data_IF_248045021929
#
_entry.id   IF_248045021929
#
_cell.length_a   1.000
_cell.length_b   1.000
_cell.length_c   1.000
_cell.angle_alpha   90.00
_cell.angle_beta   90.00
_cell.angle_gamma   90.00
#
_symmetry.space_group_name_H-M   'P 1'
#
loop_
_entity.id
_entity.type
_entity.pdbx_description
1 polymer ?
#
# COMPACT_ATOMS: atom_id res chain seq x y z
N UNK A 1 -0.83 27.80 -28.93
CA UNK A 1 -2.20 26.78 -29.05
C UNK A 1 -2.26 25.11 -29.07
N UNK A 2 -1.80 24.24 -28.36
CA UNK A 2 -2.18 23.04 -29.04
C UNK A 2 -2.81 22.26 -28.70
N UNK A 3 -3.83 21.18 -29.29
CA UNK A 3 -5.24 20.65 -29.06
C UNK A 3 -4.81 19.99 -27.52
N UNK A 4 -5.80 20.17 -26.60
CA UNK A 4 -5.91 19.62 -25.45
C UNK A 4 -6.64 17.98 -26.62
N UNK A 5 -6.07 17.13 -26.32
CA UNK A 5 -6.60 15.65 -26.65
C UNK A 5 -7.84 15.66 -25.92
N UNK A 6 -9.04 15.17 -26.11
CA UNK A 6 -9.96 14.79 -25.59
C UNK A 6 -9.86 13.28 -25.28
N UNK A 7 -8.99 13.26 -24.42
CA UNK A 7 -8.70 11.61 -23.73
C UNK A 7 -10.05 11.10 -23.73
N UNK A 8 -10.32 10.13 -24.22
CA UNK A 8 -11.27 9.15 -24.16
C UNK A 8 -11.47 8.81 -22.37
N UNK A 9 -12.05 9.29 -21.35
CA UNK A 9 -12.57 9.03 -20.17
C UNK A 9 -12.66 7.42 -19.53
N UNK A 10 -12.78 6.55 -21.21
CA UNK A 10 -13.15 5.50 -20.86
C UNK A 10 -11.73 4.69 -20.80
N UNK A 11 -10.56 4.88 -20.82
CA UNK A 11 -9.71 3.90 -20.81
C UNK A 11 -8.69 3.67 -19.54
N UNK A 12 -8.89 4.69 -19.15
CA UNK A 12 -8.67 4.73 -17.42
C UNK A 12 -8.77 3.98 -16.91
N UNK A 13 -9.88 3.61 -16.52
CA UNK A 13 -10.41 2.40 -15.26
C UNK A 13 -9.93 0.91 -16.02
N UNK A 14 -10.27 1.35 -17.02
CA UNK A 14 -10.21 -0.34 -18.04
C UNK A 14 -8.49 -1.14 -18.04
N UNK A 15 -8.00 0.41 -18.16
CA UNK A 15 -6.48 -0.26 -18.69
C UNK A 15 -5.72 -0.71 -16.90
N UNK A 16 -6.69 -0.06 -16.03
CA UNK A 16 -6.37 -0.26 -14.25
C UNK A 16 -6.49 -1.87 -14.25
N UNK A 17 -7.98 -1.80 -14.47
CA UNK A 17 -8.77 -2.80 -13.74
C UNK A 17 -9.36 -3.47 -14.28
N UNK A 18 -9.40 -3.85 -16.08
CA UNK A 18 -10.52 -4.61 -16.82
C UNK A 18 -10.03 -6.15 -16.43
N UNK A 19 -9.11 -6.62 -15.67
CA UNK A 19 -8.19 -7.86 -15.98
C UNK A 19 -8.86 -8.36 -14.76
N UNK A 20 -9.01 -7.42 -14.05
CA UNK A 20 -8.91 -7.98 -12.64
C UNK A 20 -10.18 -8.52 -11.69
N UNK A 21 -10.19 -9.29 -10.89
CA UNK A 21 -11.16 -10.50 -10.09
C UNK A 21 -11.26 -9.65 -9.02
N UNK A 22 -10.95 -8.87 -8.88
CA UNK A 22 -10.95 -8.33 -7.24
C UNK A 22 -12.38 -7.09 -6.87
N UNK A 23 -11.90 -6.81 -5.88
CA UNK A 23 -12.89 -5.40 -5.64
C UNK A 23 -11.98 -4.48 -5.47
N UNK A 24 -12.78 -3.28 -5.77
CA UNK A 24 -11.70 -1.66 -5.66
C UNK A 24 -12.90 -1.23 -4.45
N UNK A 25 -12.13 -0.14 -4.49
CA UNK A 25 -12.91 0.85 -3.33
C UNK A 25 -13.13 1.86 -4.49
N UNK A 26 -14.51 2.37 -4.19
CA UNK A 26 -13.94 3.70 -4.79
C UNK A 26 -14.64 4.52 -3.23
N UNK A 27 -13.88 6.12 -3.35
CA UNK A 27 -14.39 6.50 -2.05
C UNK A 27 -14.66 8.72 -2.50
N UNK A 28 -15.33 8.94 -2.30
CA UNK A 28 -16.39 10.14 -1.93
C UNK A 28 -15.78 11.09 -1.05
N UNK A 29 -15.31 12.42 -1.16
CA UNK A 29 -15.43 13.36 0.04
C UNK A 29 -15.58 14.44 0.02
N UNK A 30 -17.11 14.90 0.28
CA UNK A 30 -18.10 15.90 0.42
C UNK A 30 -18.17 16.74 2.11
N UNK A 31 -19.56 17.03 2.01
CA UNK A 31 -19.58 17.52 3.26
C UNK A 31 -19.97 16.86 3.98
N UNK A 32 -20.52 15.94 4.17
CA UNK A 32 -20.60 15.05 5.12
C UNK A 32 -19.32 14.22 5.51
N UNK A 33 -18.47 14.12 4.62
CA UNK A 33 -17.24 13.29 5.04
C UNK A 33 -16.80 12.23 4.16
N UNK A 34 -16.04 11.40 4.57
CA UNK A 34 -15.19 10.27 3.56
C UNK A 34 -16.47 9.26 3.51
N UNK A 35 -17.03 9.10 2.54
CA UNK A 35 -17.64 7.70 2.24
C UNK A 35 -16.92 7.01 0.98
N UNK A 36 -16.77 5.66 1.63
CA UNK A 36 -16.16 4.19 0.63
C UNK A 36 -17.20 3.34 0.43
N UNK A 37 -17.14 2.80 -0.99
CA UNK A 37 -17.99 1.84 -1.96
C UNK A 37 -16.86 0.62 -2.26
N UNK A 38 -17.00 -0.42 -2.16
CA UNK A 38 -16.53 -1.82 -2.90
C UNK A 38 -17.77 -2.02 -3.90
N UNK A 39 -16.50 -2.21 -5.36
CA UNK A 39 -17.09 -2.55 -6.71
C UNK A 39 -16.38 -3.43 -7.35
N UNK A 40 -16.49 -4.54 -8.30
CA UNK A 40 -16.32 -5.32 -8.66
C UNK A 40 -15.87 -4.30 -10.64
N UNK A 41 -14.81 -4.78 -10.88
CA UNK A 41 -14.65 -3.88 -12.37
C UNK A 41 -15.82 -3.79 -13.60
N UNK A 42 -17.03 -4.55 -13.68
CA UNK A 42 -17.86 -4.98 -13.91
C UNK A 42 -19.10 -3.87 -13.74
N UNK A 43 -19.18 -3.34 -12.24
CA UNK A 43 -20.32 -2.20 -11.72
C UNK A 43 -19.39 -1.01 -11.76
N UNK A 44 -18.35 -1.06 -11.68
CA UNK A 44 -17.29 0.37 -11.61
C UNK A 44 -17.01 1.49 -12.55
N UNK A 45 -17.19 0.54 -13.23
CA UNK A 45 -17.14 1.08 -14.87
C UNK A 45 -18.34 2.01 -15.21
N UNK A 46 -19.42 1.54 -15.11
CA UNK A 46 -20.40 2.50 -15.54
C UNK A 46 -21.13 3.06 -14.44
N UNK A 47 -19.65 3.49 -13.21
CA UNK A 47 -20.58 5.03 -12.49
C UNK A 47 -19.88 6.36 -13.05
N UNK A 48 -20.67 7.25 -12.52
CA UNK A 48 -19.99 8.49 -12.64
C UNK A 48 -18.88 8.89 -11.84
N UNK A 49 -17.68 9.08 -12.70
CA UNK A 49 -16.76 9.61 -12.09
C UNK A 49 -16.19 10.97 -12.27
N UNK A 50 -17.44 11.88 -12.87
CA UNK A 50 -16.93 13.89 -12.82
C UNK A 50 -17.63 14.12 -11.22
N UNK A 51 -17.79 13.63 -10.43
CA UNK A 51 -17.87 14.21 -9.26
C UNK A 51 -17.02 14.56 -8.67
N UNK A 52 -16.94 15.68 -7.72
CA UNK A 52 -15.97 16.35 -6.46
C UNK A 52 -15.07 15.02 -5.77
N UNK A 53 -13.69 14.92 -5.61
CA UNK A 53 -13.26 14.37 -4.67
C UNK A 53 -13.72 13.16 -4.35
N UNK A 54 -13.64 12.52 -6.21
CA UNK A 54 -13.68 11.12 -6.53
C UNK A 54 -12.60 10.35 -6.63
N UNK A 55 -12.63 9.04 -5.76
CA UNK A 55 -10.95 8.16 -5.71
C UNK A 55 -11.14 6.73 -5.85
N UNK A 56 -10.11 5.97 -6.66
CA UNK A 56 -10.37 4.39 -6.24
C UNK A 56 -8.95 4.02 -5.56
N UNK A 57 -9.49 2.40 -5.52
CA UNK A 57 -7.92 2.35 -5.23
C UNK A 57 -7.43 1.41 -6.44
N UNK A 58 -6.03 1.72 -6.67
CA UNK A 58 -5.04 1.29 -7.99
C UNK A 58 -4.94 -0.48 -7.50
N UNK A 59 -4.55 -1.06 -6.71
CA UNK A 59 -4.45 -2.19 -6.43
C UNK A 59 -5.71 -3.02 -5.84
N UNK A 60 -6.31 -4.35 -5.81
CA UNK A 60 -7.37 -4.78 -5.62
C UNK A 60 -7.51 -5.37 -4.35
N UNK A 61 -8.56 -6.13 -3.81
CA UNK A 61 -8.78 -6.67 -2.58
C UNK A 61 -9.73 -7.85 -2.72
N UNK A 62 -9.93 -8.93 -2.24
CA UNK A 62 -10.08 -10.50 -2.41
C UNK A 62 -11.48 -10.65 -1.55
N UNK A 63 -11.94 -9.48 -0.63
CA UNK A 63 -12.89 -9.30 -0.22
C UNK A 63 -13.67 -7.91 -0.19
N UNK A 64 -14.30 -6.78 0.18
CA UNK A 64 -15.08 -5.74 0.42
C UNK A 64 -14.39 -4.95 1.53
N UNK A 65 -12.93 -5.01 2.04
CA UNK A 65 -12.83 -4.36 2.86
C UNK A 65 -11.04 -3.80 2.96
N UNK A 66 -11.22 -2.34 2.16
CA UNK A 66 -9.95 -2.27 2.44
C UNK A 66 -8.66 -2.20 3.37
N UNK A 67 -7.55 -3.29 3.25
CA UNK A 67 -7.28 -3.70 4.52
C UNK A 67 -5.72 -3.91 3.86
N UNK A 68 -4.33 -3.83 4.41
CA UNK A 68 -2.89 -4.57 3.56
C UNK A 68 -3.43 -6.11 3.58
N UNK A 69 -3.98 -6.86 4.52
CA UNK A 69 -3.93 -7.99 4.33
C UNK A 69 -4.74 -8.47 3.34
N UNK A 70 -5.92 -7.61 3.25
CA UNK A 70 -6.72 -8.41 2.10
C UNK A 70 -6.74 -7.57 0.83
N UNK A 71 -5.36 -7.34 0.24
CA UNK A 71 -4.75 -7.35 -1.17
C UNK A 71 -4.77 -8.87 -2.00
N UNK A 72 -5.32 -8.89 -3.17
CA UNK A 72 -5.37 -9.79 -3.92
C UNK A 72 -4.74 -9.53 -5.23
N UNK A 73 -4.27 -8.70 -5.82
CA UNK A 73 -3.76 -8.86 -6.93
C UNK A 73 -3.15 -7.03 -6.59
N UNK A 74 -1.91 -7.20 -7.01
CA UNK A 74 -0.95 -5.30 -7.13
C UNK A 74 -0.76 -5.44 -8.67
N UNK A 75 -1.71 -4.01 -9.25
CA UNK A 75 -1.55 -4.01 -10.57
C UNK A 75 -1.14 -3.01 -10.82
N UNK A 76 -0.07 -2.14 -9.88
CA UNK A 76 0.03 -0.70 -10.33
C UNK A 76 1.25 -0.15 -9.40
N UNK A 77 2.32 0.13 -9.74
CA UNK A 77 3.51 1.20 -8.85
C UNK A 77 2.77 2.19 -8.74
N UNK A 78 2.92 3.35 -7.55
CA UNK A 78 2.45 4.69 -7.94
C UNK A 78 3.23 5.75 -7.19
N UNK A 79 3.59 7.15 -7.23
CA UNK A 79 4.07 8.17 -6.79
C UNK A 79 3.42 9.21 -6.72
N UNK A 80 2.78 9.97 -5.57
CA UNK A 80 2.42 11.20 -5.33
C UNK A 80 3.18 12.14 -5.07
N UNK A 81 3.27 13.04 -5.99
CA UNK A 81 4.14 14.30 -6.10
C UNK A 81 3.45 15.43 -5.66
N UNK A 82 3.88 15.67 -4.40
CA UNK A 82 3.47 17.21 -3.55
C UNK A 82 4.48 18.23 -4.30
N UNK A 83 4.70 18.51 -5.11
CA UNK A 83 5.71 19.67 -5.52
C UNK A 83 5.17 20.99 -5.68
N UNK A 84 4.10 21.48 -5.21
CA UNK A 84 3.63 22.23 -4.04
C UNK A 84 4.40 22.56 -3.40
N UNK A 85 4.83 21.61 -2.26
CA UNK A 85 5.41 21.71 -1.14
C UNK A 85 6.98 22.32 -1.51
N UNK A 86 7.04 22.18 -2.79
CA UNK A 86 8.81 23.01 -3.36
C UNK A 86 8.16 23.95 -3.69
N UNK A 87 9.61 24.72 -4.10
CA UNK A 87 9.96 25.69 -5.06
C UNK A 87 9.74 25.76 -6.78
N UNK A 88 9.44 24.86 -7.26
CA UNK A 88 9.34 24.34 -8.67
C UNK A 88 7.99 24.00 -9.06
N UNK A 89 7.43 24.64 -10.27
CA UNK A 89 6.78 24.92 -10.77
C UNK A 89 6.59 23.30 -11.71
N UNK A 90 4.87 23.54 -11.78
CA UNK A 90 4.13 21.71 -12.63
C UNK A 90 5.28 21.36 -13.91
N UNK A 91 5.59 22.59 -14.70
CA UNK A 91 6.67 22.54 -15.90
C UNK A 91 8.24 22.12 -15.82
N UNK A 92 7.77 22.78 -14.69
CA UNK A 92 9.95 22.82 -14.36
C UNK A 92 9.90 21.10 -13.57
N UNK A 93 8.99 20.77 -12.93
CA UNK A 93 9.07 19.07 -12.40
C UNK A 93 8.82 18.88 -13.42
N UNK A 94 7.72 18.58 -14.53
CA UNK A 94 7.54 17.38 -15.58
C UNK A 94 9.14 17.34 -16.96
N UNK A 95 9.53 18.65 -16.99
CA UNK A 95 10.68 18.84 -17.90
C UNK A 95 12.15 18.31 -17.59
N UNK A 96 12.02 18.05 -15.83
CA UNK A 96 13.34 17.79 -15.02
C UNK A 96 12.62 16.12 -15.32
N UNK A 97 11.73 15.74 -14.98
CA UNK A 97 11.58 13.78 -14.88
C UNK A 97 11.92 13.86 -16.13
N UNK A 98 11.29 14.03 -17.30
CA UNK A 98 11.72 13.67 -18.70
C UNK A 98 12.84 13.50 -19.07
N UNK A 99 13.58 14.74 -18.43
CA UNK A 99 15.15 14.77 -19.68
C UNK A 99 15.90 14.35 -18.40
N UNK A 100 15.72 14.02 -17.06
CA UNK A 100 16.51 13.02 -16.04
C UNK A 100 16.47 11.54 -14.96
N UNK A 101 15.36 11.32 -15.63
CA UNK A 101 14.92 10.26 -14.44
C UNK A 101 14.01 9.35 -15.52
N UNK A 102 12.93 9.70 -16.05
CA UNK A 102 12.00 8.80 -16.76
C UNK A 102 13.50 8.08 -17.76
N UNK A 103 13.39 6.27 -17.73
CA UNK A 103 13.96 5.59 -18.73
C UNK A 103 15.39 5.93 -18.67
N UNK A 104 16.01 6.17 -17.22
CA UNK A 104 17.35 6.74 -16.45
C UNK A 104 17.12 5.97 -15.14
N UNK A 105 17.02 6.57 -14.00
CA UNK A 105 17.11 6.40 -12.54
C UNK A 105 15.36 5.99 -12.09
N UNK A 106 14.59 6.02 -12.68
CA UNK A 106 13.46 5.39 -12.98
C UNK A 106 12.00 4.94 -14.18
N UNK A 107 11.55 3.75 -14.29
CA UNK A 107 10.72 3.57 -15.57
C UNK A 107 10.32 5.16 -16.14
N UNK A 108 9.70 4.64 -17.24
CA UNK A 108 9.09 5.61 -18.08
C UNK A 108 7.36 5.43 -17.16
N UNK A 109 6.91 6.28 -16.84
CA UNK A 109 5.37 5.66 -15.77
C UNK A 109 4.28 5.79 -17.08
N UNK A 110 3.03 5.10 -16.92
CA UNK A 110 1.78 4.66 -17.79
C UNK A 110 1.57 6.31 -17.54
N UNK A 111 1.48 6.60 -16.32
CA UNK A 111 0.39 7.65 -16.19
C UNK A 111 1.02 8.93 -15.64
N UNK A 112 0.90 10.02 -16.29
CA UNK A 112 1.52 11.14 -15.55
C UNK A 112 0.23 11.90 -15.12
N UNK A 113 -0.44 12.11 -14.14
CA UNK A 113 -1.55 12.95 -13.97
C UNK A 113 -1.43 13.99 -13.10
N UNK A 114 -2.07 15.16 -13.76
CA UNK A 114 -2.22 16.47 -13.05
C UNK A 114 -3.65 16.14 -11.58
N UNK A 115 -3.45 15.87 -10.46
CA UNK A 115 -4.37 15.91 -9.33
C UNK A 115 -5.17 17.29 -9.30
N UNK A 116 -4.65 18.16 -9.80
CA UNK A 116 -5.08 20.03 -8.99
C UNK A 116 -4.51 20.26 -8.62
N UNK A 117 -3.38 20.30 -7.29
CA UNK A 117 -2.46 20.52 -6.94
C UNK A 117 -0.99 19.92 -6.95
N UNK A 118 -0.90 18.22 -7.35
CA UNK A 118 0.32 18.12 -7.40
C UNK A 118 0.05 16.73 -8.85
N UNK A 119 1.08 15.78 -8.40
CA UNK A 119 1.29 15.11 -10.06
C UNK A 119 1.14 13.59 -9.44
N UNK A 120 0.45 12.64 -9.99
CA UNK A 120 0.93 10.98 -9.92
C UNK A 120 1.58 10.56 -11.37
N UNK A 121 2.39 9.75 -10.96
CA UNK A 121 3.01 8.81 -11.50
C UNK A 121 2.91 7.53 -11.58
N UNK A 122 2.35 6.96 -12.34
CA UNK A 122 1.60 5.51 -12.69
C UNK A 122 2.36 4.50 -13.02
N UNK A 123 2.80 3.46 -12.79
CA UNK A 123 3.11 2.14 -13.40
C UNK A 123 2.21 1.25 -13.52
N UNK A 124 1.87 1.03 -14.43
CA UNK A 124 0.75 -0.36 -14.72
C UNK A 124 1.70 -2.03 -14.58
N UNK A 125 1.39 -2.46 -14.14
CA UNK A 125 2.65 -3.77 -13.97
C UNK A 125 1.87 -5.17 -14.21
N UNK A 126 1.80 -5.92 -15.03
CA UNK A 126 1.65 -7.23 -14.63
C UNK A 126 0.83 -7.98 -13.36
N UNK A 127 -0.41 -8.06 -13.42
CA UNK A 127 -0.88 -8.43 -11.90
C UNK A 127 0.01 -9.29 -11.34
N UNK A 128 0.51 -8.79 -9.92
CA UNK A 128 1.03 -10.15 -9.03
C UNK A 128 0.28 -9.94 -7.97
N UNK A 129 0.49 -11.63 -7.15
CA UNK A 129 -0.60 -11.94 -6.16
C UNK A 129 0.15 -11.29 -4.72
N UNK A 130 -0.51 -10.66 -3.13
CA UNK A 130 -0.45 -10.08 -2.65
C UNK A 130 0.86 -10.65 -1.71
N UNK A 131 1.50 -12.04 -1.89
CA UNK A 131 2.96 -12.56 -1.70
C UNK A 131 4.06 -11.68 -2.27
N UNK A 132 3.64 -10.99 -3.23
CA UNK A 132 4.65 -9.99 -3.61
C UNK A 132 5.01 -8.89 -3.15
N UNK A 133 4.23 -8.37 -2.36
CA UNK A 133 3.77 -6.81 -1.76
C UNK A 133 5.34 -6.64 -0.96
N UNK A 134 6.15 -7.33 -0.50
CA UNK A 134 7.51 -6.77 0.03
C UNK A 134 8.47 -6.22 -1.20
N UNK A 135 8.12 -6.88 -1.95
CA UNK A 135 9.13 -6.59 -3.18
C UNK A 135 8.28 -4.87 -3.55
N UNK A 136 7.11 -5.38 -4.01
CA UNK A 136 6.27 -4.55 -4.91
C UNK A 136 6.73 -2.87 -3.57
N UNK A 137 6.31 -2.85 -2.42
CA UNK A 137 6.93 -2.07 -1.79
C UNK A 137 8.25 -1.72 -0.92
N UNK A 138 9.60 -2.37 -1.85
CA UNK A 138 10.78 -1.87 -1.56
C UNK A 138 11.08 -1.28 -3.31
N UNK A 139 10.16 -1.23 -4.14
CA UNK A 139 9.97 -0.80 -5.71
C UNK A 139 9.88 0.45 -5.45
N UNK A 140 8.67 0.45 -4.84
CA UNK A 140 7.91 1.92 -4.37
C UNK A 140 8.48 2.90 -3.47
N UNK A 141 9.49 2.55 -2.40
CA UNK A 141 10.64 2.93 -1.54
C UNK A 141 11.36 3.12 -2.25
N UNK A 142 12.00 2.34 -3.61
CA UNK A 142 13.19 2.91 -4.41
C UNK A 142 12.07 4.24 -5.37
N UNK A 143 11.71 4.43 -5.79
CA UNK A 143 11.05 5.19 -7.02
C UNK A 143 10.58 6.28 -5.85
N UNK A 144 10.33 6.50 -4.47
CA UNK A 144 10.46 7.65 -3.50
C UNK A 144 11.56 8.03 -3.45
N UNK A 145 12.63 7.41 -3.15
CA UNK A 145 13.74 8.05 -2.87
C UNK A 145 14.59 8.52 -3.84
N UNK A 146 14.18 8.36 -5.02
CA UNK A 146 14.66 8.96 -6.27
C UNK A 146 13.95 10.36 -6.58
N UNK A 147 12.48 10.28 -5.98
CA UNK A 147 11.12 11.51 -6.63
C UNK A 147 11.46 12.48 -5.61
N UNK A 148 12.00 12.54 -4.35
CA UNK A 148 11.80 13.18 -3.19
C UNK A 148 12.20 14.26 -2.91
N UNK A 149 12.97 14.85 -3.82
CA UNK A 149 13.07 16.35 -4.03
C UNK A 149 11.79 17.29 -5.16
N UNK A 150 11.31 16.41 -5.45
CA UNK A 150 10.20 16.72 -6.46
C UNK A 150 8.57 16.64 -5.63
N UNK A 151 9.44 16.52 -3.71
CA UNK A 151 7.85 16.48 -3.39
C UNK A 151 7.37 15.02 -2.85
N UNK A 152 7.96 13.97 -3.52
CA UNK A 152 7.58 12.59 -3.01
C UNK A 152 6.60 12.52 -1.64
N UNK A 153 5.45 12.09 -1.92
CA UNK A 153 4.75 11.60 -0.46
C UNK A 153 4.64 10.31 0.49
N UNK A 154 5.48 10.34 1.19
CA UNK A 154 5.95 9.06 1.60
C UNK A 154 4.80 8.14 2.19
N UNK A 155 3.97 9.12 2.95
CA UNK A 155 2.61 8.36 3.14
C UNK A 155 1.97 7.55 2.20
N UNK A 156 2.28 8.05 1.28
CA UNK A 156 1.25 7.90 -0.18
C UNK A 156 1.86 6.42 -0.84
N UNK A 157 2.52 5.86 -0.58
CA UNK A 157 3.31 4.63 -0.56
C UNK A 157 2.63 3.17 -0.04
N UNK A 158 1.03 3.34 0.46
CA UNK A 158 0.64 2.73 1.04
C UNK A 158 -0.26 1.24 -0.35
N UNK A 159 0.03 0.09 0.02
CA UNK A 159 -0.58 -0.98 -1.06
C UNK A 159 -2.18 -0.21 -1.11
N UNK A 160 -2.61 0.15 -0.16
CA UNK A 160 -4.39 0.22 0.31
C UNK A 160 -4.26 1.74 -0.81
N UNK A 161 -3.39 2.32 -0.97
CA UNK A 161 -4.07 3.92 -1.39
C UNK A 161 -4.75 4.05 -2.33
N UNK A 162 -5.71 4.94 -2.21
CA UNK A 162 -6.86 5.51 -3.18
C UNK A 162 -5.97 7.35 -3.71
N UNK A 163 -6.45 7.02 -5.01
CA UNK A 163 -5.86 8.32 -5.49
C UNK A 163 -7.08 8.92 -6.58
N UNK A 164 -6.92 10.27 -6.55
CA UNK A 164 -8.25 10.83 -7.54
C UNK A 164 -8.40 10.23 -8.72
N UNK A 165 -9.32 10.13 -9.59
CA UNK A 165 -9.92 9.78 -10.96
C UNK A 165 -9.42 10.88 -11.68
N UNK A 166 -9.10 10.72 -12.86
CA UNK A 166 -9.12 11.52 -13.90
C UNK A 166 -10.46 11.66 -14.55
N UNK A 167 -10.99 13.17 -14.73
CA UNK A 167 -11.97 13.38 -14.93
C UNK A 167 -12.62 13.97 -13.71
N UNK A 168 -12.23 13.75 -12.88
CA UNK A 168 -12.91 14.31 -11.38
C UNK A 168 -12.58 15.77 -11.08
N UNK A 169 -13.14 16.55 -10.09
CA UNK A 169 -12.66 17.81 -9.48
C UNK A 169 -12.47 17.60 -8.29
N UNK A 170 -10.86 18.44 -8.06
CA UNK A 170 -10.11 18.69 -6.58
C UNK A 170 -10.75 19.83 -6.03
N UNK A 171 -11.85 19.76 -5.46
CA UNK A 171 -12.69 20.56 -4.31
C UNK A 171 -11.79 21.50 -4.07
N UNK A 172 -10.30 21.42 -3.69
CA UNK A 172 -9.50 22.10 -2.82
C UNK A 172 -8.80 23.23 -4.10
N UNK A 173 -8.75 22.79 -5.19
CA UNK A 173 -7.59 23.54 -5.97
C UNK A 173 -9.08 24.42 -7.30
N UNK A 174 -10.57 23.65 -7.23
CA UNK A 174 -11.36 23.63 -8.13
C UNK A 174 -10.65 23.62 -9.47
N UNK A 175 -10.30 22.37 -9.84
CA UNK A 175 -9.39 21.49 -10.92
C UNK A 175 -9.62 20.89 -11.18
N UNK A 176 -10.14 20.39 -12.63
CA UNK A 176 -10.38 19.05 -13.52
C UNK A 176 -9.03 18.06 -13.07
N UNK A 177 -9.08 17.32 -12.73
CA UNK A 177 -7.86 15.83 -12.31
C UNK A 177 -7.59 15.40 -14.27
N UNK A 178 -6.35 15.49 -14.77
CA UNK A 178 -6.33 15.53 -16.03
C UNK A 178 -4.87 14.37 -16.13
N UNK A 179 -5.03 13.53 -17.05
CA UNK A 179 -4.05 12.95 -17.76
C UNK A 179 -3.21 14.05 -18.75
N UNK A 180 -1.82 14.01 -18.39
CA UNK A 180 -1.04 15.00 -18.88
C UNK A 180 -0.06 14.06 -19.81
N UNK A 181 0.18 12.99 -19.73
CA UNK A 181 1.12 11.99 -20.64
C UNK A 181 0.93 10.26 -20.29
N UNK A 182 0.78 9.66 -21.38
CA UNK A 182 0.19 8.22 -21.79
C UNK A 182 1.17 8.14 -22.24
N UNK A 183 1.86 6.58 -21.36
CA UNK A 183 2.75 5.28 -22.16
C UNK A 183 2.34 3.99 -22.20
N UNK A 184 2.13 3.45 -23.48
CA UNK A 184 1.45 2.52 -23.50
C UNK A 184 2.32 1.14 -22.95
N UNK A 185 2.48 0.60 -21.88
CA UNK A 185 3.74 -0.67 -21.51
C UNK A 185 3.20 -1.02 -20.05
N UNK A 186 3.34 -2.22 -20.29
CA UNK A 186 2.69 -3.12 -19.13
C UNK A 186 4.32 -4.01 -18.80
N UNK A 187 4.69 -3.45 -17.40
CA UNK A 187 6.10 -3.95 -16.81
C UNK A 187 5.53 -5.31 -15.97
N UNK A 188 6.77 -5.95 -15.51
CA UNK A 188 6.87 -7.00 -14.73
C UNK A 188 7.41 -6.36 -14.10
N UNK A 189 7.06 -6.78 -12.72
CA UNK A 189 7.19 -6.52 -11.29
C UNK A 189 8.89 -6.60 -11.24
N UNK A 190 9.69 -7.71 -12.02
CA UNK A 190 11.04 -8.24 -12.02
C UNK A 190 11.57 -7.33 -12.63
N UNK A 191 11.32 -6.49 -14.03
CA UNK A 191 11.52 -6.13 -15.18
C UNK A 191 12.39 -4.89 -14.57
N UNK A 192 11.20 -4.04 -13.71
CA UNK A 192 11.53 -2.94 -13.09
C UNK A 192 12.20 -2.96 -12.33
N UNK A 193 12.43 -4.32 -10.98
CA UNK A 193 13.80 -4.57 -9.95
C UNK A 193 14.94 -4.44 -10.71
N UNK A 194 15.22 -5.14 -11.94
CA UNK A 194 16.53 -5.89 -12.44
C UNK A 194 16.62 -4.74 -13.14
N UNK A 195 16.23 -4.19 -13.59
CA UNK A 195 16.52 -2.64 -14.62
C UNK A 195 16.73 -1.06 -13.75
N UNK A 196 16.47 -1.24 -12.32
CA UNK A 196 16.69 0.01 -11.92
C UNK A 196 17.07 -0.40 -10.31
N UNK A 197 16.56 -1.00 -9.64
CA UNK A 197 17.17 -1.00 -8.02
C UNK A 197 18.21 -1.95 -7.96
N UNK A 198 18.92 -1.41 -7.19
CA UNK A 198 20.81 -1.48 -7.35
C UNK A 198 21.12 -3.59 -6.45
N UNK A 199 22.32 -4.01 -7.45
CA UNK A 199 21.92 -4.96 -7.43
C UNK A 199 22.09 -5.64 -6.19
N UNK A 200 21.54 -6.93 -5.59
CA UNK A 200 21.82 -7.65 -4.53
C UNK A 200 22.96 -8.26 -4.19
N UNK A 201 23.59 -7.67 -3.01
CA UNK A 201 24.89 -8.21 -2.92
C UNK A 201 24.98 -9.34 -2.42
N UNK A 202 25.42 -10.35 -3.10
CA UNK A 202 25.22 -11.95 -3.02
C UNK A 202 25.74 -12.05 -1.18
N UNK A 203 24.86 -13.20 -0.64
CA UNK A 203 25.17 -13.62 0.71
C UNK A 203 26.88 -14.11 0.79
N UNK A 204 27.23 -13.25 1.20
CA UNK A 204 29.30 -13.77 1.79
C UNK A 204 28.96 -14.96 3.19
N UNK A 205 28.57 -16.36 2.58
CA UNK A 205 28.87 -17.51 2.80
C UNK A 205 30.23 -17.44 4.02
N UNK A 206 29.73 -17.75 5.07
CA UNK A 206 30.61 -17.81 6.28
C UNK A 206 30.80 -19.81 6.75
N UNK A 207 32.40 -20.03 6.56
CA UNK A 207 32.43 -21.30 6.67
C UNK A 207 31.53 -22.10 7.65
N UNK A 208 31.13 -23.39 7.56
CA UNK A 208 30.24 -23.76 8.42
C UNK A 208 28.46 -23.69 8.58
N UNK A 209 28.41 -22.12 7.56
CA UNK A 209 26.84 -22.11 7.35
C UNK A 209 26.42 -22.92 6.24
N UNK A 210 25.05 -22.79 6.33
CA UNK A 210 24.29 -23.21 4.97
C UNK A 210 24.64 -21.97 4.45
N UNK A 211 24.49 -21.73 2.62
CA UNK A 211 24.18 -20.55 2.22
C UNK A 211 22.69 -19.84 2.62
N UNK A 212 22.23 -18.81 2.95
CA UNK A 212 21.15 -17.88 3.32
C UNK A 212 20.95 -17.29 1.99
N UNK A 213 19.95 -17.48 1.22
CA UNK A 213 19.46 -16.36 -0.14
C UNK A 213 19.71 -15.08 0.92
N UNK A 214 20.15 -14.35 0.06
CA UNK A 214 20.06 -12.85 0.84
C UNK A 214 18.42 -12.05 0.34
N UNK A 215 17.47 -12.17 1.03
CA UNK A 215 16.58 -11.03 0.60
C UNK A 215 16.99 -9.73 0.81
N UNK A 216 17.04 -8.66 0.19
CA UNK A 216 16.82 -7.94 0.77
C UNK A 216 15.38 -7.69 1.02
N UNK A 217 15.33 -6.94 1.94
CA UNK A 217 13.54 -6.68 2.82
C UNK A 217 13.16 -7.75 3.42
N UNK A 218 13.85 -8.81 4.19
CA UNK A 218 13.99 -10.16 5.42
C UNK A 218 12.96 -9.32 6.11
N UNK A 219 12.95 -8.17 6.81
CA UNK A 219 11.90 -7.71 7.78
C UNK A 219 10.94 -7.46 7.06
N UNK A 220 10.57 -6.55 6.53
CA UNK A 220 9.41 -6.18 5.25
C UNK A 220 8.47 -8.11 4.99
N UNK A 221 8.86 -9.01 4.43
CA UNK A 221 8.60 -9.82 4.40
C UNK A 221 8.54 -10.97 5.97
N UNK A 222 8.97 -10.53 7.15
CA UNK A 222 8.68 -11.26 8.69
C UNK A 222 7.21 -10.41 8.89
N UNK A 223 7.35 -8.92 8.55
CA UNK A 223 6.33 -8.23 9.50
C UNK A 223 4.68 -8.71 8.41
N UNK A 224 5.01 -8.56 7.30
CA UNK A 224 4.03 -9.18 6.75
C UNK A 224 2.93 -10.31 7.01
N UNK A 225 3.95 -11.37 6.87
CA UNK A 225 3.42 -12.72 7.33
C UNK A 225 2.85 -12.81 8.56
N UNK A 226 3.38 -11.72 9.68
CA UNK A 226 2.88 -12.41 10.66
C UNK A 226 1.64 -11.38 10.93
N UNK A 227 1.61 -10.67 10.38
CA UNK A 227 0.38 -9.54 10.03
C UNK A 227 -1.03 -10.71 9.57
N UNK A 228 -0.35 -11.57 8.23
CA UNK A 228 -0.99 -12.42 7.93
C UNK A 228 -2.01 -13.92 9.26
N UNK A 229 -0.70 -14.09 9.35
CA UNK A 229 -0.62 -15.09 10.95
C UNK A 229 -1.51 -14.33 11.74
N UNK A 230 -1.55 -13.51 12.68
CA UNK A 230 -2.36 -12.78 13.50
C UNK A 230 -3.78 -12.69 13.29
N UNK A 231 -3.82 -12.01 11.58
CA UNK A 231 -5.37 -12.16 10.67
C UNK A 231 -5.97 -13.57 10.96
N UNK A 232 -5.32 -14.63 10.35
CA UNK A 232 -5.85 -15.78 10.61
C UNK A 232 -6.25 -16.70 11.98
N UNK A 233 -5.36 -16.05 12.95
CA UNK A 233 -5.75 -16.73 14.43
C UNK A 233 -6.94 -16.14 14.59
N UNK A 234 -6.82 -14.94 14.33
CA UNK A 234 -8.46 -14.54 14.27
C UNK A 234 -9.67 -14.87 13.68
N UNK A 235 -9.26 -15.26 12.80
CA UNK A 235 -10.51 -15.95 12.12
C UNK A 235 -10.74 -17.43 12.42
N UNK A 236 -9.24 -18.20 12.81
CA UNK A 236 -9.50 -19.98 13.06
C UNK A 236 -10.37 -19.49 14.82
N UNK A 237 -10.06 -18.74 15.95
CA UNK A 237 -10.75 -18.39 16.81
C UNK A 237 -12.33 -17.90 16.70
N UNK A 238 -12.52 -17.61 15.46
CA UNK A 238 -14.08 -17.25 15.25
C UNK A 238 -14.29 -15.25 15.56
N UNK A 239 -13.13 -14.87 16.17
CA UNK A 239 -12.76 -13.54 16.83
C UNK A 239 -13.34 -13.56 18.11
N UNK A 240 -13.58 -14.88 18.89
CA UNK A 240 -13.84 -14.93 20.29
C UNK A 240 -12.08 -15.01 20.92
N UNK A 241 -11.67 -13.69 21.11
CA UNK A 241 -10.30 -13.53 21.53
C UNK A 241 -10.07 -13.63 23.00
N UNK A 242 -11.10 -13.41 24.05
CA UNK A 242 -11.12 -13.08 25.59
C UNK A 242 -9.45 -13.93 26.02
N UNK A 243 -9.06 -12.50 26.70
CA UNK A 243 -7.78 -12.99 27.04
C UNK A 243 -6.41 -12.10 26.48
N UNK A 244 -6.74 -12.72 24.75
CA UNK A 244 -6.07 -12.37 23.97
C UNK A 244 -6.09 -10.69 23.19
N UNK A 245 -7.29 -9.93 23.14
CA UNK A 245 -7.54 -9.20 22.43
C UNK A 245 -6.67 -8.20 22.54
N UNK A 246 -5.83 -7.35 23.84
CA UNK A 246 -4.98 -6.73 23.79
C UNK A 246 -3.38 -6.86 22.96
N UNK A 247 -3.19 -8.11 23.42
CA UNK A 247 -2.00 -8.49 22.39
C UNK A 247 -2.09 -8.99 21.48
N UNK A 248 -3.07 -9.20 20.66
CA UNK A 248 -3.22 -9.59 19.16
C UNK A 248 -3.11 -7.93 18.61
N UNK A 249 -4.21 -7.22 19.17
CA UNK A 249 -4.33 -5.41 18.43
C UNK A 249 -2.69 -5.36 18.47
N UNK A 250 -2.48 -5.34 19.67
CA UNK A 250 -0.86 -4.74 19.40
C UNK A 250 -0.09 -4.87 18.79
N UNK A 251 -0.09 -6.60 18.63
CA UNK A 251 1.25 -6.89 17.52
C UNK A 251 0.71 -6.78 16.04
N UNK A 252 -0.67 -6.52 16.01
CA UNK A 252 -1.16 -6.22 14.82
C UNK A 252 -0.46 -4.65 14.25
N UNK A 253 -1.13 -4.07 15.29
CA UNK A 253 -0.43 -2.31 15.38
C UNK A 253 1.20 -2.25 14.97
N UNK A 254 1.91 -2.96 15.75
CA UNK A 254 3.05 -2.99 15.43
C UNK A 254 3.49 -3.05 14.49
N UNK A 255 3.36 -4.58 13.74
CA UNK A 255 3.52 -5.52 12.52
C UNK A 255 3.33 -4.16 11.51
N UNK A 256 1.99 -3.52 11.71
CA UNK A 256 1.60 -2.26 10.69
C UNK A 256 2.96 -1.48 10.69
N UNK A 257 2.83 -0.71 11.62
CA UNK A 257 3.31 0.47 11.92
C UNK A 257 4.94 -0.08 11.29
N UNK A 258 5.58 -0.69 11.30
CA UNK A 258 6.95 -1.48 10.55
C UNK A 258 5.95 -1.33 9.41
N UNK A 259 5.74 -2.34 8.75
CA UNK A 259 5.92 -2.40 7.85
C UNK A 259 5.32 -1.51 6.59
N UNK A 260 3.84 0.00 7.26
CA UNK A 260 3.40 1.06 6.29
C UNK A 260 4.05 2.14 6.14
N UNK A 261 4.44 2.18 7.78
CA UNK A 261 5.55 3.51 8.34
C UNK A 261 4.21 4.56 8.58
N UNK A 262 2.74 4.04 8.74
CA UNK A 262 2.01 4.90 8.42
C UNK A 262 1.28 4.29 9.97
N UNK A 263 1.89 5.62 11.21
CA UNK A 263 1.11 5.18 12.60
C UNK A 263 -0.40 5.34 12.63
N UNK A 264 -1.11 6.53 12.04
CA UNK A 264 -2.31 6.40 12.11
C UNK A 264 -3.74 5.67 11.23
N UNK A 265 -3.07 5.56 9.85
CA UNK A 265 -3.42 4.20 9.32
C UNK A 265 -3.25 2.90 10.33
N UNK A 266 -2.38 2.74 10.94
CA UNK A 266 -2.13 1.19 11.62
C UNK A 266 -3.07 1.18 12.53
N UNK A 267 -3.74 2.59 13.40
CA UNK A 267 -4.14 2.56 14.65
C UNK A 267 -5.97 2.23 14.09
N UNK A 268 -6.17 3.46 13.03
CA UNK A 268 -7.25 2.79 12.45
C UNK A 268 -7.63 1.43 12.03
N UNK A 269 -6.59 1.07 11.61
CA UNK A 269 -6.78 -1.08 11.37
C UNK A 269 -7.33 -1.75 12.46
N UNK A 270 -6.08 -0.71 13.27
CA UNK A 270 -6.11 -2.10 14.90
C UNK A 270 -7.94 -1.85 15.23
N UNK A 271 -8.25 -0.36 15.26
CA UNK A 271 -9.53 0.02 15.64
C UNK A 271 -10.37 -0.96 14.68
N UNK A 272 -10.35 -1.07 13.48
CA UNK A 272 -11.23 -1.81 12.77
C UNK A 272 -11.05 -3.48 12.63
N UNK A 273 -10.44 -3.97 13.00
CA UNK A 273 -9.60 -5.37 13.60
C UNK A 273 -10.36 -5.46 14.94
N UNK A 274 -10.56 -4.66 15.89
CA UNK A 274 -11.23 -4.91 16.98
C UNK A 274 -12.67 -4.88 16.73
N UNK A 275 -13.35 -4.34 16.12
CA UNK A 275 -14.62 -4.02 15.93
C UNK A 275 -15.18 -5.12 15.63
N UNK A 276 -14.44 -6.14 14.65
CA UNK A 276 -14.94 -7.63 14.44
C UNK A 276 -15.04 -8.40 15.18
N UNK A 277 -14.13 -8.40 16.76
CA UNK A 277 -14.46 -9.37 17.87
C UNK A 277 -15.64 -9.51 18.86
N UNK A 278 -16.07 -10.54 19.11
CA UNK A 278 -17.00 -10.82 19.28
C UNK A 278 -17.49 -9.81 20.74
N UNK A 279 -16.29 -9.52 21.74
CA UNK A 279 -16.27 -8.71 22.55
C UNK A 279 -14.81 -7.59 22.38
N UNK A 280 -15.49 -6.83 21.48
CA UNK A 280 -14.56 -5.43 21.42
C UNK A 280 -14.36 -4.61 22.53
N UNK A 281 -12.76 -4.22 22.61
CA UNK A 281 -12.42 -3.15 23.46
C UNK A 281 -13.53 -2.01 23.33
N UNK A 282 -13.43 -1.04 24.02
CA UNK A 282 -13.51 0.43 23.92
C UNK A 282 -12.28 0.86 23.37
N UNK A 283 -12.85 2.03 22.18
CA UNK A 283 -11.60 2.63 21.47
C UNK A 283 -10.54 3.89 22.39
N UNK A 284 -10.67 3.75 23.49
CA UNK A 284 -9.87 4.48 24.55
C UNK A 284 -8.83 3.29 24.86
N UNK A 285 -9.11 1.97 24.83
CA UNK A 285 -8.80 0.55 25.62
C UNK A 285 -8.00 0.18 25.04
N UNK A 286 -8.26 0.28 23.16
CA UNK A 286 -7.41 0.10 21.86
C UNK A 286 -6.20 0.65 21.36
N UNK A 287 -6.21 2.28 21.98
CA UNK A 287 -5.69 3.27 21.69
C UNK A 287 -4.53 2.92 23.10
N UNK A 288 -4.50 2.84 24.19
CA UNK A 288 -3.90 3.04 25.66
C UNK A 288 -3.29 1.47 25.26
N UNK A 289 -3.97 -0.05 25.27
CA UNK A 289 -3.11 -0.68 25.16
C UNK A 289 -2.30 -0.94 23.91
N UNK A 290 -2.39 -0.72 22.99
CA UNK A 290 -1.55 -0.42 21.71
C UNK A 290 -0.48 0.90 21.67
N UNK A 291 -0.53 1.53 22.33
CA UNK A 291 0.15 2.84 22.09
C UNK A 291 1.66 2.80 22.27
N UNK A 292 2.47 1.25 22.78
CA UNK A 292 3.62 1.11 23.16
C UNK A 292 3.88 0.38 21.16
N UNK A 293 3.35 0.18 20.56
CA UNK A 293 3.63 0.01 19.39
C UNK A 293 4.03 1.40 18.40
N UNK A 294 3.31 2.22 18.55
CA UNK A 294 3.85 3.19 17.90
C UNK A 294 5.37 4.10 18.68
N UNK A 295 5.38 3.80 20.04
CA UNK A 295 6.16 4.28 20.26
C UNK A 295 7.83 3.67 20.22
N UNK A 296 7.44 2.09 19.53
CA UNK A 296 8.38 1.16 19.35
C UNK A 296 8.54 1.46 18.00
N UNK A 297 8.16 1.72 17.66
CA UNK A 297 7.98 2.31 15.63
C UNK A 297 9.03 2.96 15.65
N UNK A 298 8.93 4.77 16.67
CA UNK A 298 9.56 5.68 16.79
C UNK A 298 10.86 5.77 17.48
N UNK A 299 10.97 4.56 18.11
CA UNK A 299 12.53 4.74 18.86
C UNK A 299 13.28 3.72 18.04
N UNK A 300 14.02 3.98 17.22
CA UNK A 300 14.99 3.11 16.83
C UNK A 300 15.75 1.98 18.08
N UNK A 301 15.71 2.36 19.13
CA UNK A 301 16.51 1.50 19.95
C UNK A 301 15.39 0.48 20.76
N UNK A 302 14.43 1.01 20.90
CA UNK A 302 13.27 -0.15 21.12
C UNK A 302 12.25 -0.84 20.25
N UNK A 303 13.48 -2.10 19.87
CA UNK A 303 12.46 -3.11 19.29
C UNK A 303 12.18 -4.46 19.54
N UNK A 304 10.63 -4.60 19.42
CA UNK A 304 9.95 -6.19 19.58
C UNK A 304 10.71 -7.53 19.15
N UNK A 305 11.70 -7.89 19.36
CA UNK A 305 12.05 -8.59 18.68
C UNK A 305 11.93 -10.03 19.07
N UNK A 306 10.18 -10.39 18.91
CA UNK A 306 9.55 -11.82 19.24
C UNK A 306 10.46 -12.79 18.42
N UNK A 307 10.04 -14.07 19.51
CA UNK A 307 11.18 -14.93 18.82
C UNK A 307 9.42 -15.59 18.23
N UNK A 308 9.50 -16.93 17.31
CA UNK A 308 7.75 -17.37 17.07
C UNK A 308 7.94 -18.30 17.95
N UNK A 309 8.36 -18.97 19.17
CA UNK A 309 8.15 -19.83 20.08
C UNK A 309 7.71 -18.48 21.27
N UNK A 310 8.00 -17.49 21.25
CA UNK A 310 7.28 -16.68 22.53
C UNK A 310 6.18 -16.39 22.16
N UNK A 311 5.91 -15.74 20.22
CA UNK A 311 4.44 -15.58 20.09
C UNK A 311 3.69 -16.73 20.26
N UNK A 312 3.58 -17.88 20.32
CA UNK A 312 3.12 -19.17 20.07
C UNK A 312 2.62 -19.41 21.47
N UNK A 313 3.74 -18.83 22.80
CA UNK A 313 3.37 -19.48 24.27
C UNK A 313 2.55 -18.25 24.43
N UNK A 314 2.68 -16.84 24.31
CA UNK A 314 2.03 -15.93 24.69
C UNK A 314 0.48 -15.49 23.99
N UNK A 315 0.40 -16.07 22.98
CA UNK A 315 -0.63 -16.23 22.55
C UNK A 315 -1.69 -17.82 22.03
N UNK A 316 -0.93 -18.40 23.18
CA UNK A 316 -1.53 -19.57 23.35
C UNK A 316 -1.65 -20.62 22.14
N UNK A 317 -1.04 -20.45 21.13
CA UNK A 317 -1.43 -20.99 20.02
C UNK A 317 -1.28 -22.44 19.63
N UNK A 318 -2.17 -22.83 19.50
CA UNK A 318 -2.72 -25.03 19.40
C UNK A 318 -1.84 -25.35 18.04
N UNK A 319 -1.42 -26.53 18.71
CA UNK A 319 -0.49 -27.26 17.06
C UNK A 319 -1.63 -27.04 15.91
N UNK A 320 -2.86 -27.28 16.46
CA UNK A 320 -4.33 -27.13 14.83
C UNK A 320 -3.80 -25.89 14.25
N UNK A 321 -4.29 -24.62 15.11
CA UNK A 321 -3.73 -23.35 14.45
C UNK A 321 -2.79 -23.07 14.00
N UNK A 322 -1.42 -23.72 14.22
CA UNK A 322 -0.24 -23.81 13.99
C UNK A 322 0.17 -24.23 12.58
N UNK A 323 -0.56 -25.21 12.02
CA UNK A 323 -0.96 -26.06 10.52
C UNK A 323 -1.56 -24.48 9.58
N UNK A 324 -1.95 -23.61 10.48
CA UNK A 324 -2.44 -22.78 9.08
C UNK A 324 -1.82 -21.93 9.14
N UNK A 325 -0.59 -21.12 9.77
CA UNK A 325 0.28 -20.11 9.49
C UNK A 325 1.16 -20.59 8.79
N UNK A 326 2.20 -19.29 8.53
CA UNK A 326 2.77 -19.12 7.76
C UNK A 326 4.41 -18.31 8.11
N UNK A 327 4.77 -17.99 9.19
CA UNK A 327 5.92 -16.93 9.83
C UNK A 327 6.08 -17.46 10.86
N UNK A 328 5.01 -17.59 11.86
CA UNK A 328 5.27 -17.71 13.03
C UNK A 328 5.49 -19.27 13.28
N UNK A 329 5.26 -20.02 12.65
CA UNK A 329 5.79 -21.72 13.08
C UNK A 329 7.37 -21.89 12.25
N UNK A 330 7.61 -20.75 11.35
CA UNK A 330 9.09 -20.78 10.81
C UNK A 330 10.43 -20.67 11.31
#
# INVERSE_FOLDING_TARGET
MGNALQVNKVNYIDNVHSNSKGWITRSVIDKKGYNQWHYKYAELKDLDMNGENIYITLNTFYKPCRRLENIKELNTLFIDLDYYKTDKTKDQVLMDLEKNYFNQSIPIPNYVIDSGRGMYLIWLINAVPSQALPLWKAVQDYLYKQLKCFGADRQALDATRILRVPGSINSKSKTVVNILDEYEYVYDLREIQNGFLPELKPYEKKKGRPSKINYIYRERSLYYGRIQDIIKLCELREYDLKGHRELILFLYRYYLCSFTEDIEKALNDALELNSMFRKALSEREVIRATRSAERCYLDKNKQYKYKNETLIELLEITEEEQRNMTIIIS
#
